data_IF_877598411806
#
_entry.id   IF_877598411806
#
_cell.length_a   1.000
_cell.length_b   1.000
_cell.length_c   1.000
_cell.angle_alpha   90.00
_cell.angle_beta   90.00
_cell.angle_gamma   90.00
#
_symmetry.space_group_name_H-M   'P 1'
#
loop_
_entity.id
_entity.type
_entity.pdbx_description
1 polymer ?
#
# COMPACT_ATOMS: atom_id res chain seq x y z
N UNK A 1 19.02 -5.10 -17.04
CA UNK A 1 18.05 -6.38 -16.32
C UNK A 1 16.56 -6.21 -15.90
N UNK A 2 16.11 -6.75 -16.57
CA UNK A 2 14.11 -6.67 -15.86
C UNK A 2 14.43 -7.42 -14.67
N UNK A 3 14.22 -6.75 -13.85
CA UNK A 3 14.36 -7.76 -12.24
C UNK A 3 13.09 -8.69 -12.17
N UNK A 4 13.05 -9.68 -12.38
CA UNK A 4 12.23 -10.72 -12.47
C UNK A 4 10.89 -10.57 -10.79
N UNK A 5 11.67 -9.78 -10.15
CA UNK A 5 10.80 -10.01 -8.51
C UNK A 5 11.40 -8.11 -8.37
N UNK A 6 10.15 -7.53 -7.88
CA UNK A 6 10.46 -5.98 -7.77
C UNK A 6 10.13 -6.01 -5.97
N UNK A 7 10.73 -5.23 -4.86
CA UNK A 7 9.65 -4.97 -4.13
C UNK A 7 9.69 -3.18 -3.52
N UNK A 8 8.76 -2.79 -2.83
CA UNK A 8 8.29 -1.10 -3.15
C UNK A 8 7.67 -0.64 -1.60
N UNK A 9 8.19 -0.01 -1.02
CA UNK A 9 7.88 0.67 0.31
C UNK A 9 7.59 1.76 0.12
N UNK A 10 6.07 2.49 0.71
CA UNK A 10 6.01 3.70 0.81
C UNK A 10 5.66 4.01 1.58
N UNK A 11 5.70 5.43 2.23
CA UNK A 11 4.11 5.84 3.69
C UNK A 11 4.25 7.44 3.02
N UNK A 12 2.38 7.49 3.02
CA UNK A 12 1.89 8.67 2.85
C UNK A 12 1.08 9.30 4.31
N UNK A 13 1.36 10.35 4.31
CA UNK A 13 0.61 11.31 5.27
C UNK A 13 -0.72 12.05 4.96
N UNK A 14 -1.58 11.68 5.11
CA UNK A 14 -2.90 12.91 5.02
C UNK A 14 -3.61 13.25 6.09
N UNK A 15 -4.64 14.20 5.66
CA UNK A 15 -5.88 14.62 6.19
C UNK A 15 -7.22 14.53 5.83
N UNK A 16 -7.76 14.02 6.10
CA UNK A 16 -9.32 13.58 5.51
C UNK A 16 -10.04 14.59 5.97
N UNK A 17 -9.77 16.06 6.53
CA UNK A 17 -10.71 17.10 6.89
C UNK A 17 -12.04 16.28 8.00
N UNK A 18 -12.02 15.58 8.34
CA UNK A 18 -13.40 15.43 9.17
C UNK A 18 -13.98 16.27 9.91
N UNK A 19 -13.32 17.26 10.44
CA UNK A 19 -13.46 18.33 11.31
C UNK A 19 -12.98 18.53 13.11
N UNK A 20 -12.61 16.96 13.07
CA UNK A 20 -11.71 16.83 14.36
C UNK A 20 -10.56 17.36 14.99
N UNK A 21 -10.28 17.88 15.52
CA UNK A 21 -8.93 18.65 16.36
C UNK A 21 -7.80 18.25 15.30
N UNK A 22 -7.55 16.94 15.25
CA UNK A 22 -6.71 15.88 14.59
C UNK A 22 -7.21 14.69 14.23
N UNK A 23 -7.25 14.74 12.49
CA UNK A 23 -7.28 13.34 11.92
C UNK A 23 -6.35 13.07 11.18
N UNK A 24 -5.13 13.65 11.24
CA UNK A 24 -4.21 13.07 10.10
C UNK A 24 -4.14 11.73 10.56
N UNK A 25 -4.05 11.11 8.93
CA UNK A 25 -3.95 9.69 8.40
C UNK A 25 -2.51 9.66 7.98
N UNK A 26 -2.20 8.35 8.70
CA UNK A 26 -0.57 7.81 8.22
C UNK A 26 -0.83 6.63 7.42
N UNK A 27 -0.37 6.71 6.11
CA UNK A 27 -0.63 5.04 4.93
C UNK A 27 0.62 4.46 5.14
N UNK A 28 0.99 3.26 5.34
CA UNK A 28 2.02 2.42 4.92
C UNK A 28 2.11 1.24 3.97
N UNK A 29 2.64 1.52 2.74
CA UNK A 29 2.78 0.31 1.45
C UNK A 29 3.36 -0.52 1.80
N UNK A 30 3.20 -1.76 1.36
CA UNK A 30 4.53 -2.58 1.20
C UNK A 30 3.74 -3.25 0.25
N UNK A 31 4.53 -3.48 -0.73
CA UNK A 31 4.33 -4.17 -2.06
C UNK A 31 5.90 -5.12 -2.18
N UNK A 32 5.11 -6.35 -3.72
CA UNK A 32 6.01 -7.59 -4.27
C UNK A 32 5.55 -7.33 -5.59
N UNK A 33 6.24 -7.32 -6.39
CA UNK A 33 5.54 -7.42 -7.59
C UNK A 33 6.88 -8.89 -8.52
N UNK A 34 6.51 -9.61 -8.70
CA UNK A 34 7.14 -11.07 -9.60
C UNK A 34 6.15 -10.53 -11.57
N UNK A 35 7.31 -10.70 -12.74
CA UNK A 35 7.17 -10.66 -13.49
C UNK A 35 7.67 -12.15 -14.10
N UNK A 36 6.14 -12.86 -14.53
CA UNK A 36 6.37 -13.90 -14.57
C UNK A 36 6.59 -14.50 -15.86
N UNK A 37 6.13 -13.42 -17.17
CA UNK A 37 6.78 -13.33 -18.05
C UNK A 37 6.47 -11.66 -19.25
N UNK A 38 7.09 -12.25 -20.15
CA UNK A 38 7.28 -10.53 -20.81
C UNK A 38 5.16 -10.01 -21.17
N UNK A 39 4.41 -10.65 -20.95
CA UNK A 39 3.18 -10.17 -20.95
C UNK A 39 2.01 -10.12 -19.31
N UNK A 40 2.89 -11.01 -18.23
CA UNK A 40 2.20 -10.95 -17.51
C UNK A 40 3.01 -11.07 -15.73
N UNK A 41 2.71 -9.59 -15.33
CA UNK A 41 2.99 -9.43 -14.10
C UNK A 41 1.80 -9.76 -12.77
N UNK A 42 2.38 -10.38 -11.97
CA UNK A 42 1.75 -10.31 -10.50
C UNK A 42 2.35 -9.61 -9.15
N UNK A 43 1.36 -9.07 -9.10
CA UNK A 43 1.70 -8.09 -8.05
C UNK A 43 0.54 -8.10 -6.25
N UNK A 44 1.61 -8.16 -4.93
CA UNK A 44 1.16 -8.42 -3.92
C UNK A 44 1.21 -7.06 -3.24
N UNK A 45 0.39 -6.86 -2.76
CA UNK A 45 0.39 -5.37 -1.98
C UNK A 45 -0.29 -5.42 -0.07
N UNK A 46 0.41 -4.82 0.56
CA UNK A 46 0.10 -4.33 1.91
C UNK A 46 -0.06 -3.21 1.97
N UNK A 47 -1.87 -2.53 2.92
CA UNK A 47 -1.51 -1.26 2.79
C UNK A 47 -1.94 -1.14 4.20
N UNK A 48 -1.51 -1.09 5.44
CA UNK A 48 -1.78 -0.45 6.82
C UNK A 48 -2.00 1.42 6.79
N UNK A 49 -3.52 1.37 7.52
CA UNK A 49 -3.62 3.03 7.59
C UNK A 49 -3.68 2.91 9.33
N UNK A 50 -3.37 4.20 9.56
CA UNK A 50 -3.30 4.27 11.14
C UNK A 50 -3.62 6.11 11.23
N UNK A 51 -4.61 5.90 12.12
CA UNK A 51 -4.33 7.83 12.65
C UNK A 51 -2.93 8.34 13.46
N UNK A 52 -2.69 9.42 13.02
CA UNK A 52 -1.48 10.12 13.91
C UNK A 52 -1.08 10.20 15.23
N UNK A 53 -2.29 10.32 16.08
CA UNK A 53 -2.59 10.80 17.73
C UNK A 53 -2.62 8.87 18.02
N UNK A 54 -2.43 8.21 18.29
CA UNK A 54 -2.73 7.33 18.72
C UNK A 54 -2.28 6.43 20.47
N UNK A 55 -3.06 6.59 20.98
CA UNK A 55 -3.51 5.68 21.99
C UNK A 55 -4.78 5.23 21.85
N UNK A 56 -4.56 3.59 20.93
CA UNK A 56 -5.67 2.74 21.06
C UNK A 56 -6.53 2.70 19.95
N UNK A 57 -6.32 3.69 18.92
CA UNK A 57 -7.76 3.82 17.61
C UNK A 57 -6.90 2.69 16.79
N UNK A 58 -7.92 2.40 16.06
CA UNK A 58 -8.28 0.84 15.10
C UNK A 58 -7.15 1.57 14.04
N UNK A 59 -6.34 0.21 13.27
CA UNK A 59 -5.86 0.19 12.40
C UNK A 59 -6.37 -0.69 11.59
N UNK A 60 -6.13 -0.20 9.72
CA UNK A 60 -6.81 -0.86 8.98
C UNK A 60 -5.84 -1.48 8.14
N UNK A 61 -6.26 -2.57 8.40
CA UNK A 61 -5.02 -3.33 7.40
C UNK A 61 -5.75 -4.12 6.10
N UNK A 62 -4.82 -3.66 5.09
CA UNK A 62 -5.78 -4.25 3.26
C UNK A 62 -4.90 -5.01 3.10
N UNK A 63 -5.60 -6.21 1.84
CA UNK A 63 -4.17 -6.90 1.51
C UNK A 63 -4.55 -6.80 0.09
N UNK A 64 -4.54 -6.42 -1.45
CA UNK A 64 -4.38 -6.79 -2.34
C UNK A 64 -3.40 -7.92 -2.86
N UNK A 65 -4.06 -8.70 -4.09
CA UNK A 65 -3.16 -9.13 -5.25
C UNK A 65 -3.97 -8.51 -6.75
N UNK A 66 -3.14 -7.98 -7.45
CA UNK A 66 -3.50 -7.91 -8.60
C UNK A 66 -2.82 -8.60 -9.72
N UNK A 67 -3.24 -9.10 -10.93
CA UNK A 67 -2.19 -9.45 -12.04
C UNK A 67 -2.78 -8.66 -12.96
N UNK A 68 -1.52 -8.50 -13.81
CA UNK A 68 -1.52 -7.00 -15.06
C UNK A 68 -1.01 -8.10 -16.50
N UNK A 69 -1.95 -7.94 -16.98
CA UNK A 69 -1.58 -8.80 -18.92
C UNK A 69 -1.58 -7.80 -19.79
N UNK A 70 -0.80 -7.68 -20.70
CA UNK A 70 -0.34 -6.73 -21.66
C UNK A 70 0.13 -7.45 -22.93
N UNK A 71 -0.77 -6.60 -24.01
CA UNK A 71 -0.95 -7.53 -25.23
C UNK A 71 0.35 -6.50 -26.21
#
# INVERSE_FOLDING_TARGET
MTDTVSAALRFDTWNPDTGASDDTVNTYFAGVSYIVNANLLLQLNYELEMPAELKGAKQDNKYMLQTKFSF
#
